data_IF_761956700310
#
_entry.id   IF_761956700310
#
_cell.length_a   1.000
_cell.length_b   1.000
_cell.length_c   1.000
_cell.angle_alpha   90.00
_cell.angle_beta   90.00
_cell.angle_gamma   90.00
#
_symmetry.space_group_name_H-M   'P 1'
#
loop_
_entity.id
_entity.type
_entity.pdbx_description
1 polymer ?
#
# COMPACT_ATOMS: atom_id res chain seq x y z
N UNK A 1 -31.43 -1.15 12.39
CA UNK A 1 -30.02 -1.67 12.13
C UNK A 1 -29.75 -1.19 10.39
N UNK A 2 -28.46 -0.63 10.87
CA UNK A 2 -27.96 -0.29 9.01
C UNK A 2 -27.85 -1.51 8.78
N UNK A 3 -27.69 -2.03 7.74
CA UNK A 3 -27.99 -2.92 7.08
C UNK A 3 -26.18 -2.49 6.01
N UNK A 4 -24.84 -2.32 6.29
CA UNK A 4 -24.15 -2.02 5.76
C UNK A 4 -23.81 -2.41 4.64
N UNK A 5 -24.30 -1.30 3.53
CA UNK A 5 -24.30 -1.56 1.89
C UNK A 5 -22.26 -2.33 1.85
N UNK A 6 -22.26 -3.12 1.09
CA UNK A 6 -21.19 -3.92 0.50
C UNK A 6 -20.87 -2.72 -0.64
N UNK A 7 -20.10 -2.38 -0.69
CA UNK A 7 -19.24 -1.86 -1.65
C UNK A 7 -18.50 -2.38 -2.58
N UNK A 8 -18.47 -3.56 -2.81
CA UNK A 8 -17.37 -4.10 -3.24
C UNK A 8 -17.21 -4.00 -4.78
N UNK A 9 -16.57 -4.03 -5.69
CA UNK A 9 -16.29 -3.89 -7.11
C UNK A 9 -15.83 -5.53 -7.54
N UNK A 10 -16.95 -6.01 -8.35
CA UNK A 10 -16.68 -6.93 -9.22
C UNK A 10 -16.54 -7.25 -10.82
N UNK A 11 -15.68 -7.07 -11.05
CA UNK A 11 -14.90 -7.60 -12.63
C UNK A 11 -14.44 -8.45 -13.30
N UNK A 12 -15.29 -8.91 -14.40
CA UNK A 12 -14.89 -10.40 -14.71
C UNK A 12 -14.94 -9.84 -16.29
N UNK A 13 -13.87 -10.00 -16.94
CA UNK A 13 -13.36 -9.53 -18.53
C UNK A 13 -12.60 -10.16 -19.28
N UNK A 14 -12.70 -10.45 -20.53
CA UNK A 14 -11.29 -11.14 -20.72
C UNK A 14 -10.33 -10.32 -21.17
N UNK A 15 -10.63 -8.69 -21.40
CA UNK A 15 -9.57 -7.70 -21.50
C UNK A 15 -10.01 -6.21 -20.67
N UNK A 16 -9.50 -5.95 -19.85
CA UNK A 16 -9.63 -5.06 -19.25
C UNK A 16 -8.59 -4.13 -19.43
N UNK A 17 -9.13 -2.53 -19.63
CA UNK A 17 -8.33 -1.54 -20.59
C UNK A 17 -9.12 -0.14 -19.67
N UNK A 18 -8.24 -0.19 -18.85
CA UNK A 18 -8.58 1.31 -17.76
C UNK A 18 -8.09 2.53 -17.98
N UNK A 19 -8.22 3.75 -18.65
CA UNK A 19 -7.72 5.08 -18.43
C UNK A 19 -8.74 5.91 -18.00
N UNK A 20 -9.37 5.56 -16.71
CA UNK A 20 -10.34 6.74 -16.21
C UNK A 20 -9.80 5.59 -14.76
N UNK A 21 -10.91 5.51 -13.63
CA UNK A 21 -11.21 5.01 -12.43
C UNK A 21 -11.62 3.85 -12.04
N UNK A 22 -11.27 3.10 -11.39
CA UNK A 22 -12.00 2.11 -11.27
C UNK A 22 -11.90 2.17 -9.51
N UNK A 23 -12.92 2.59 -8.97
CA UNK A 23 -12.93 2.73 -7.34
C UNK A 23 -13.49 2.13 -6.35
N UNK A 24 -13.44 1.31 -5.50
CA UNK A 24 -13.92 0.88 -4.65
C UNK A 24 -13.68 0.74 -3.02
N UNK A 25 -15.15 1.18 -2.25
CA UNK A 25 -14.37 1.35 -0.94
C UNK A 25 -14.47 0.74 0.23
N UNK A 26 -14.55 -1.14 -0.60
CA UNK A 26 -14.71 -2.58 0.30
C UNK A 26 -13.90 -2.67 -0.48
N UNK A 27 -13.47 -4.05 -0.96
CA UNK A 27 -13.04 -5.17 -1.60
C UNK A 27 -12.63 -4.69 -3.10
N UNK A 28 -11.78 -4.80 -3.83
CA UNK A 28 -12.11 -5.26 -5.36
C UNK A 28 -11.47 -6.29 -5.68
N UNK A 29 -12.70 -7.17 -6.72
CA UNK A 29 -11.73 -7.97 -7.54
C UNK A 29 -11.83 -8.01 -9.13
N UNK A 30 -10.81 -7.95 -9.80
CA UNK A 30 -10.08 -8.21 -10.86
C UNK A 30 -9.95 -9.12 -11.57
N UNK A 31 -11.00 -9.77 -12.57
CA UNK A 31 -10.72 -11.49 -13.19
C UNK A 31 -10.35 -11.20 -14.89
N UNK A 32 -9.08 -11.14 -15.28
CA UNK A 32 -9.36 -10.80 -16.46
C UNK A 32 -7.88 -11.66 -17.06
N UNK A 33 -7.77 -12.08 -18.75
CA UNK A 33 -6.88 -12.27 -19.12
C UNK A 33 -6.02 -11.42 -19.38
N UNK A 34 -6.27 -10.03 -19.93
CA UNK A 34 -5.61 -9.13 -19.97
C UNK A 34 -5.73 -7.92 -18.70
N UNK A 35 -4.71 -7.13 -18.26
CA UNK A 35 -5.29 -5.81 -17.66
C UNK A 35 -4.15 -5.00 -18.12
N UNK A 36 -4.45 -3.51 -18.73
CA UNK A 36 -3.91 -2.66 -19.09
C UNK A 36 -4.18 -0.93 -18.54
N UNK A 37 -3.28 -0.55 -17.55
CA UNK A 37 -4.07 0.40 -16.82
C UNK A 37 -3.06 1.36 -16.72
N UNK A 38 -3.64 2.51 -17.67
CA UNK A 38 -3.40 4.29 -17.79
C UNK A 38 -3.96 5.01 -16.97
N UNK A 39 -4.97 4.54 -16.01
CA UNK A 39 -5.58 5.43 -15.04
C UNK A 39 -5.41 4.90 -13.80
N UNK A 40 -6.39 4.94 -12.59
CA UNK A 40 -6.37 4.53 -11.38
C UNK A 40 -7.16 3.57 -11.17
N UNK A 41 -6.43 2.46 -10.13
CA UNK A 41 -7.57 1.28 -9.78
C UNK A 41 -7.19 1.57 -8.38
N UNK A 42 -7.99 1.70 -7.91
CA UNK A 42 -8.40 1.99 -5.89
C UNK A 42 -9.00 1.03 -5.21
N UNK A 43 -8.86 0.78 -4.58
CA UNK A 43 -9.58 0.01 -3.33
C UNK A 43 -9.28 0.32 -1.73
N UNK A 44 -10.06 0.66 -1.17
CA UNK A 44 -9.82 0.61 0.54
C UNK A 44 -9.89 -0.23 1.33
N UNK A 45 -10.16 -1.56 0.99
CA UNK A 45 -9.94 -3.14 1.26
C UNK A 45 -8.81 -3.24 0.66
N UNK A 46 -9.22 -4.93 0.12
CA UNK A 46 -8.05 -5.66 -0.71
C UNK A 46 -8.78 -5.47 -1.89
N UNK A 47 -7.47 -5.39 -3.12
CA UNK A 47 -7.74 -5.42 -4.34
C UNK A 47 -7.26 -7.01 -4.78
N UNK A 48 -7.96 -7.65 -5.01
CA UNK A 48 -7.48 -9.08 -5.79
C UNK A 48 -7.48 -8.93 -6.83
N UNK A 49 -6.52 -8.88 -7.71
CA UNK A 49 -6.26 -9.17 -9.05
C UNK A 49 -5.68 -10.72 -9.60
N UNK A 50 -6.49 -11.05 -10.23
CA UNK A 50 -6.21 -12.69 -11.10
C UNK A 50 -5.94 -12.47 -12.48
N UNK A 51 -5.63 -12.45 -13.09
CA UNK A 51 -5.00 -11.89 -14.50
C UNK A 51 -4.10 -13.62 -14.92
N UNK A 52 -4.62 -14.20 -16.12
CA UNK A 52 -4.35 -15.16 -16.55
C UNK A 52 -3.08 -15.20 -17.83
N UNK A 53 -2.82 -13.30 -18.09
CA UNK A 53 -1.88 -13.08 -19.14
C UNK A 53 -1.23 -12.16 -18.75
N UNK A 54 -1.38 -11.08 -19.43
CA UNK A 54 -0.33 -9.84 -19.38
C UNK A 54 -1.18 -8.81 -18.34
N UNK A 55 -0.67 -8.21 -17.24
CA UNK A 55 -0.95 -7.11 -16.69
C UNK A 55 0.10 -6.34 -16.78
N UNK A 56 -0.32 -4.96 -17.31
CA UNK A 56 0.39 -4.04 -17.62
C UNK A 56 0.01 -2.69 -16.98
N UNK A 57 1.28 -1.78 -16.28
CA UNK A 57 0.70 -0.70 -15.27
C UNK A 57 1.97 0.30 -16.15
N UNK A 58 0.55 1.21 -16.49
CA UNK A 58 1.67 2.31 -17.48
C UNK A 58 2.11 3.37 -16.45
N UNK A 59 3.19 4.70 -17.28
CA UNK A 59 3.77 5.47 -16.30
C UNK A 59 2.39 6.26 -15.65
N UNK A 60 1.48 6.43 -15.63
CA UNK A 60 0.62 7.61 -15.32
C UNK A 60 -0.48 6.51 -14.37
N UNK A 61 -0.50 5.09 -14.78
CA UNK A 61 -1.12 4.14 -14.14
C UNK A 61 -1.04 4.01 -12.13
N UNK A 62 -2.06 4.28 -11.36
CA UNK A 62 -1.87 3.64 -10.30
C UNK A 62 -2.92 2.72 -10.07
N UNK A 63 -2.20 1.43 -9.09
CA UNK A 63 -2.90 0.55 -8.66
C UNK A 63 -2.95 0.60 -7.19
N UNK A 64 -3.88 0.96 -6.30
CA UNK A 64 -3.87 1.08 -5.23
C UNK A 64 -4.66 0.51 -3.95
N UNK A 65 -4.19 -0.31 -2.94
CA UNK A 65 -5.17 -1.05 -2.44
C UNK A 65 -4.48 -0.87 -0.31
N UNK A 66 -5.58 -0.94 0.60
CA UNK A 66 -5.07 -1.42 1.63
C UNK A 66 -4.53 -2.20 1.67
N UNK A 67 -4.59 -3.46 0.80
CA UNK A 67 -3.75 -5.01 0.98
C UNK A 67 -4.16 -5.15 -0.87
N UNK A 68 -3.06 -5.81 -1.50
CA UNK A 68 -2.64 -5.75 -2.76
C UNK A 68 -2.50 -7.67 -2.79
N UNK A 69 -3.25 -8.49 -3.78
CA UNK A 69 -3.15 -9.91 -4.10
C UNK A 69 -3.59 -9.59 -4.95
N UNK A 70 -2.10 -10.27 -6.10
CA UNK A 70 -1.97 -10.11 -7.28
C UNK A 70 -1.58 -11.32 -7.98
N UNK A 71 -1.95 -12.17 -8.89
CA UNK A 71 -1.88 -12.78 -9.53
C UNK A 71 -1.76 -13.45 -10.80
N UNK A 72 -0.53 -12.95 -11.66
CA UNK A 72 -0.88 -12.44 -13.10
C UNK A 72 0.52 -13.73 -14.11
N UNK A 73 -0.19 -13.51 -15.72
CA UNK A 73 0.64 -14.47 -16.50
C UNK A 73 2.55 -13.37 -16.70
N UNK A 74 1.89 -12.45 -16.85
CA UNK A 74 3.15 -11.67 -16.77
C UNK A 74 2.96 -9.73 -16.35
N UNK A 75 4.04 -9.58 -15.15
CA UNK A 75 3.60 -8.30 -14.82
C UNK A 75 4.87 -7.29 -15.62
N UNK A 76 4.13 -5.84 -16.28
CA UNK A 76 5.12 -5.32 -16.65
C UNK A 76 4.44 -3.66 -16.19
N UNK A 77 5.20 -2.93 -14.98
CA UNK A 77 4.94 -2.04 -13.97
C UNK A 77 6.10 -1.25 -14.47
N UNK A 78 5.41 0.11 -14.98
CA UNK A 78 6.17 1.62 -14.96
C UNK A 78 5.26 2.93 -14.48
N UNK A 79 4.45 2.41 -13.93
CA UNK A 79 3.54 3.12 -13.51
C UNK A 79 3.64 3.08 -11.70
N UNK A 80 2.44 3.32 -11.17
CA UNK A 80 2.81 3.16 -9.33
C UNK A 80 1.39 1.65 -9.00
N UNK A 81 2.24 0.81 -7.92
CA UNK A 81 1.52 -0.16 -7.44
C UNK A 81 1.55 -0.47 -6.05
N UNK A 82 0.48 0.36 -5.23
CA UNK A 82 1.12 0.75 -3.93
C UNK A 82 0.30 0.14 -2.94
N UNK A 83 1.03 -0.36 -1.70
CA UNK A 83 -0.01 -1.09 -0.68
C UNK A 83 0.06 -0.04 0.32
N UNK A 84 -1.32 0.29 0.93
CA UNK A 84 -1.46 1.29 1.94
C UNK A 84 -1.53 0.64 3.47
N UNK A 85 -1.84 -0.68 3.41
CA UNK A 85 -2.01 -1.33 4.65
C UNK A 85 -0.34 -2.18 5.09
N UNK A 86 -0.53 -1.86 6.67
CA UNK A 86 0.36 -3.08 7.33
C UNK A 86 0.89 -4.48 6.88
N UNK A 87 -0.26 -5.30 6.10
CA UNK A 87 -0.11 -6.75 5.91
C UNK A 87 0.94 -7.01 4.75
N UNK A 88 0.59 -7.89 4.74
CA UNK A 88 1.96 -8.54 3.42
C UNK A 88 1.45 -8.18 2.24
N UNK A 89 2.20 -7.46 1.42
CA UNK A 89 2.37 -7.44 0.01
C UNK A 89 2.84 -8.60 -1.18
N UNK A 90 1.50 -8.99 -1.50
CA UNK A 90 1.64 -10.02 -2.42
C UNK A 90 1.53 -10.09 -3.71
N UNK A 91 2.61 -10.17 -4.55
CA UNK A 91 3.10 -10.42 -5.91
C UNK A 91 3.41 -11.41 -7.07
N UNK A 92 2.44 -12.44 -7.48
CA UNK A 92 3.26 -13.37 -7.71
C UNK A 92 2.87 -13.44 -9.40
N UNK A 93 3.96 -13.39 -9.73
CA UNK A 93 3.72 -13.24 -11.64
C UNK A 93 4.15 -15.12 -12.20
N UNK A 94 3.34 -16.07 -13.45
CA UNK A 94 3.98 -17.00 -13.81
C UNK A 94 4.95 -16.68 -15.27
N UNK A 95 5.49 -15.47 -15.27
CA UNK A 95 6.12 -15.11 -16.23
C UNK A 95 6.93 -14.15 -16.10
N UNK A 96 7.45 -13.16 -17.01
CA UNK A 96 8.16 -12.15 -16.94
C UNK A 96 7.80 -11.62 -16.04
N UNK A 97 8.71 -10.61 -14.93
CA UNK A 97 8.05 -9.40 -13.37
C UNK A 97 9.13 -8.43 -14.33
N UNK A 98 8.71 -7.11 -15.07
CA UNK A 98 9.37 -6.20 -15.35
C UNK A 98 8.81 -5.08 -14.25
N UNK A 99 9.82 -4.47 -13.93
CA UNK A 99 9.49 -3.27 -12.43
C UNK A 99 10.14 -1.99 -12.88
N UNK A 100 9.97 -1.15 -13.73
CA UNK A 100 10.83 0.67 -14.27
C UNK A 100 10.27 1.54 -13.35
N UNK A 101 8.88 1.28 -12.95
CA UNK A 101 8.24 2.66 -11.90
C UNK A 101 8.10 2.10 -10.36
N UNK A 102 7.20 2.32 -9.32
CA UNK A 102 7.31 2.26 -8.21
C UNK A 102 6.56 0.51 -7.78
N UNK A 103 7.11 0.20 -7.08
CA UNK A 103 6.16 -1.05 -6.43
C UNK A 103 6.30 -0.66 -4.56
N UNK A 104 5.55 -0.66 -4.08
CA UNK A 104 5.96 -0.90 -2.18
C UNK A 104 4.57 -0.42 -1.28
N UNK A 105 4.95 -0.73 -0.15
CA UNK A 105 4.15 -0.36 0.92
C UNK A 105 4.13 1.24 1.28
N UNK A 106 3.43 1.67 1.74
CA UNK A 106 3.35 3.11 1.64
C UNK A 106 2.51 3.51 3.26
N UNK A 107 3.09 4.63 4.21
CA UNK A 107 2.76 4.52 5.08
C UNK A 107 1.70 5.88 5.08
N UNK A 108 1.06 6.33 3.75
CA UNK A 108 0.07 6.78 3.87
C UNK A 108 -1.23 7.08 3.81
N UNK A 109 -1.90 8.00 4.49
CA UNK A 109 -3.33 7.18 5.23
C UNK A 109 -4.21 7.22 3.90
N UNK A 110 -4.69 6.50 3.19
CA UNK A 110 -5.42 6.98 2.19
C UNK A 110 -6.70 8.07 2.88
N UNK A 111 -6.17 9.34 2.11
CA UNK A 111 -6.81 10.59 1.95
C UNK A 111 -7.92 10.93 1.00
N UNK A 112 -8.77 10.12 0.98
CA UNK A 112 -9.73 10.37 0.13
C UNK A 112 -11.18 9.41 0.24
N UNK A 113 -10.91 8.44 0.48
CA UNK A 113 -12.81 7.32 0.62
C UNK A 113 -12.55 6.60 2.13
N UNK A 114 -12.29 7.52 3.14
CA UNK A 114 -13.26 7.44 4.46
C UNK A 114 -14.49 7.98 4.80
N UNK A 115 -15.55 7.28 4.96
CA UNK A 115 -16.48 7.71 5.11
C UNK A 115 -17.25 7.94 6.76
N UNK A 116 -15.81 7.53 7.84
CA UNK A 116 -16.42 7.70 8.91
C UNK A 116 -15.48 9.38 9.43
N UNK A 117 -16.59 10.27 9.31
CA UNK A 117 -16.55 11.33 10.09
C UNK A 117 -16.82 11.82 11.57
N UNK A 118 -15.97 10.81 12.31
CA UNK A 118 -15.89 10.50 13.81
C UNK A 118 -14.60 11.14 14.53
N UNK A 119 -13.95 12.07 13.92
CA UNK A 119 -12.75 13.47 14.74
C UNK A 119 -13.45 14.30 14.90
N UNK A 120 -14.58 13.91 15.33
CA UNK A 120 -14.60 15.95 15.78
C UNK A 120 -13.03 16.38 16.51
N UNK A 121 -12.46 17.82 16.48
CA UNK A 121 -11.44 18.54 17.26
C UNK A 121 -12.26 19.04 18.23
N UNK A 122 -11.62 18.40 19.06
CA UNK A 122 -11.58 19.19 20.33
C UNK A 122 -11.50 20.69 20.61
N UNK A 123 -12.04 21.30 20.64
CA UNK A 123 -11.79 22.76 20.88
C UNK A 123 -11.26 22.96 22.06
N UNK A 124 -10.59 23.63 22.50
CA UNK A 124 -9.48 23.61 23.26
C UNK A 124 -10.64 24.46 24.17
N UNK A 125 -10.99 24.25 25.42
CA UNK A 125 -11.58 25.16 26.25
C UNK A 125 -10.87 26.31 27.03
N UNK A 126 -11.32 27.95 26.62
CA UNK A 126 -10.71 28.78 27.56
C UNK A 126 -11.07 28.79 28.60
N UNK A 127 -10.43 28.48 29.80
CA UNK A 127 -10.81 28.65 31.35
C UNK A 127 -9.96 29.93 31.97
N UNK A 128 -10.71 30.81 31.43
CA UNK A 128 -10.10 32.67 32.49
C UNK A 128 -10.54 31.96 34.10
N UNK A 129 -9.01 32.11 34.68
CA UNK A 129 -8.77 32.25 35.77
C UNK A 129 -7.74 32.86 36.71
N UNK A 130 -7.84 33.92 36.83
CA UNK A 130 -7.02 34.73 37.44
C UNK A 130 -6.97 34.21 39.11
N UNK A 131 -5.74 34.25 39.18
CA UNK A 131 -5.40 33.84 41.09
C UNK A 131 -4.29 33.86 41.11
N UNK A 132 -3.46 34.89 41.73
CA UNK A 132 -1.97 35.31 42.48
C UNK A 132 -1.77 34.06 43.41
N UNK A 133 -0.64 33.36 43.73
CA UNK A 133 0.03 33.65 44.49
C UNK A 133 1.48 32.64 44.06
N UNK A 134 2.26 33.32 45.27
CA UNK A 134 3.87 33.25 45.26
C UNK A 134 4.08 32.06 46.05
N UNK A 135 5.10 31.20 45.60
CA UNK A 135 5.97 30.01 46.31
C UNK A 135 7.37 29.59 45.78
N UNK A 136 8.24 30.15 46.33
CA UNK A 136 9.58 29.34 46.28
C UNK A 136 9.82 28.31 45.41
N UNK A 137 11.12 28.61 45.26
CA UNK A 137 12.01 27.87 44.19
C UNK A 137 12.02 26.55 45.01
N UNK A 138 12.40 25.52 44.55
CA UNK A 138 12.84 24.03 44.83
C UNK A 138 13.13 23.58 43.19
N UNK A 139 15.07 23.35 43.40
CA UNK A 139 15.69 22.67 42.16
C UNK A 139 15.01 21.44 41.38
N UNK A 140 15.31 21.47 40.07
CA UNK A 140 15.02 21.05 39.17
C UNK A 140 15.33 19.39 39.06
N UNK A 141 14.87 18.50 39.64
CA UNK A 141 15.17 17.00 39.31
C UNK A 141 15.12 17.06 37.66
N UNK A 142 15.51 16.71 37.06
CA UNK A 142 15.79 16.14 35.77
C UNK A 142 15.42 14.93 35.11
N UNK A 143 13.76 14.60 35.31
CA UNK A 143 12.81 14.17 35.08
C UNK A 143 12.78 14.68 33.49
N UNK A 144 13.56 13.97 32.56
CA UNK A 144 13.49 14.42 31.25
C UNK A 144 12.44 13.58 30.58
N UNK A 145 11.50 14.22 30.25
CA UNK A 145 10.21 13.22 29.32
C UNK A 145 10.70 12.35 28.59
N UNK A 146 10.42 10.82 28.66
CA UNK A 146 10.91 9.91 27.79
C UNK A 146 9.63 10.09 26.81
N UNK A 147 9.90 10.91 25.31
CA UNK A 147 9.29 11.35 24.51
C UNK A 147 8.24 9.89 24.23
N UNK A 148 7.38 9.19 24.24
CA UNK A 148 6.50 7.90 24.11
C UNK A 148 7.13 7.53 22.38
N UNK A 149 8.01 7.06 22.48
CA UNK A 149 8.25 6.13 21.05
C UNK A 149 7.44 6.08 20.57
N UNK A 150 6.64 6.57 19.48
CA UNK A 150 5.83 5.57 18.30
C UNK A 150 5.69 4.22 18.66
N UNK A 151 4.87 2.91 19.13
CA UNK A 151 5.32 2.27 18.56
C UNK A 151 5.69 1.79 17.35
N UNK A 152 6.47 1.17 17.13
CA UNK A 152 7.08 0.51 16.10
C UNK A 152 6.24 -0.27 14.90
N UNK A 153 5.94 0.20 13.57
CA UNK A 153 5.19 -0.50 12.87
C UNK A 153 5.82 -1.88 12.46
N UNK A 154 5.18 -2.93 12.95
CA UNK A 154 5.56 -3.93 12.28
C UNK A 154 4.77 -4.48 11.10
N UNK A 155 5.64 -4.07 9.74
CA UNK A 155 5.10 -4.77 8.54
C UNK A 155 5.28 -6.66 8.71
N UNK A 156 4.16 -6.89 8.04
CA UNK A 156 4.05 -8.40 7.48
C UNK A 156 5.04 -8.81 6.48
N UNK A 157 5.66 -9.68 6.03
CA UNK A 157 6.11 -10.63 5.64
C UNK A 157 5.69 -10.33 4.30
N UNK A 158 6.39 -9.74 3.12
CA UNK A 158 5.71 -9.89 1.57
C UNK A 158 6.31 -10.91 1.17
N UNK A 159 5.97 -11.12 -0.63
CA UNK A 159 6.76 -11.62 -1.27
C UNK A 159 6.24 -11.55 -2.95
N UNK A 160 7.33 -11.50 -3.42
CA UNK A 160 7.26 -11.17 -4.81
C UNK A 160 7.66 -12.21 -5.11
N UNK A 161 7.28 -13.08 -6.18
CA UNK A 161 7.31 -14.73 -6.71
C UNK A 161 7.39 -14.81 -8.14
N UNK A 162 8.50 -14.80 -9.01
CA UNK A 162 8.18 -15.13 -10.79
C UNK A 162 8.47 -16.58 -10.83
N UNK A 163 8.11 -17.14 -11.77
CA UNK A 163 8.57 -18.41 -12.43
C UNK A 163 9.60 -18.23 -13.63
N UNK A 164 9.51 -16.85 -14.01
CA UNK A 164 10.67 -16.15 -14.84
C UNK A 164 11.14 -15.48 -14.75
N UNK A 165 11.28 -14.79 -15.68
CA UNK A 165 13.00 -13.24 -14.86
C UNK A 165 12.04 -12.26 -13.79
N UNK A 166 12.95 -11.65 -13.22
CA UNK A 166 12.91 -10.18 -12.87
C UNK A 166 13.70 -9.54 -12.88
N UNK A 167 13.11 -8.61 -13.56
CA UNK A 167 13.85 -7.29 -14.31
C UNK A 167 13.45 -6.19 -13.16
N UNK A 168 14.00 -5.33 -12.49
CA UNK A 168 13.95 -4.37 -11.77
C UNK A 168 14.92 -3.09 -11.27
N UNK A 169 14.10 -2.17 -12.46
CA UNK A 169 15.01 -1.02 -12.75
C UNK A 169 14.41 0.11 -11.83
N UNK A 170 13.26 0.02 -11.78
CA UNK A 170 12.61 0.90 -10.81
C UNK A 170 12.78 1.28 -9.14
N UNK A 171 11.58 1.13 -8.54
CA UNK A 171 11.98 0.72 -7.26
C UNK A 171 10.85 -0.09 -6.79
N UNK A 172 11.46 -1.00 -5.48
CA UNK A 172 10.82 -1.64 -4.71
C UNK A 172 11.02 -1.26 -3.35
N UNK A 173 10.01 -1.12 -2.74
CA UNK A 173 9.84 -0.90 -1.12
C UNK A 173 8.96 -1.59 -0.56
N UNK A 174 9.45 -2.62 0.30
CA UNK A 174 8.18 -3.26 1.36
C UNK A 174 8.24 -2.87 2.91
N UNK A 175 8.87 -2.00 3.22
CA UNK A 175 8.47 -1.53 4.68
C UNK A 175 9.41 -2.30 5.43
N UNK A 176 9.05 -3.59 5.60
CA UNK A 176 9.18 -4.98 6.41
C UNK A 176 9.97 -5.75 5.56
N UNK A 177 9.87 -7.23 5.71
CA UNK A 177 10.41 -8.46 5.28
C UNK A 177 10.16 -8.65 3.80
N UNK A 178 10.64 -8.57 2.82
CA UNK A 178 10.38 -8.87 1.71
C UNK A 178 11.16 -10.55 1.65
N UNK A 179 10.55 -11.14 0.75
CA UNK A 179 11.20 -12.55 0.24
C UNK A 179 10.96 -12.35 -0.97
N UNK A 180 12.17 -12.35 -2.38
CA UNK A 180 11.88 -12.22 -3.86
C UNK A 180 12.78 -13.33 -4.32
N UNK A 181 11.83 -13.81 -5.10
CA UNK A 181 12.27 -15.49 -5.42
C UNK A 181 11.72 -15.38 -7.19
N UNK A 182 12.82 -15.25 -7.80
CA UNK A 182 12.94 -15.59 -9.52
C UNK A 182 13.27 -16.72 -9.89
N UNK A 183 12.85 -17.51 -10.95
CA UNK A 183 13.21 -19.04 -11.21
C UNK A 183 14.49 -19.21 -12.12
N UNK A 184 14.29 -17.72 -13.22
CA UNK A 184 15.30 -17.97 -13.79
C UNK A 184 16.39 -16.97 -13.82
N UNK A 185 15.97 -15.47 -13.40
CA UNK A 185 17.36 -14.63 -13.34
C UNK A 185 16.31 -13.61 -12.27
N UNK A 186 17.44 -12.78 -11.68
CA UNK A 186 16.67 -11.50 -11.15
C UNK A 186 18.13 -10.61 -11.57
N UNK A 187 17.61 -9.38 -11.89
CA UNK A 187 17.82 -8.44 -12.25
C UNK A 187 17.64 -7.09 -11.80
N UNK A 188 18.78 -6.25 -11.15
CA UNK A 188 18.52 -5.08 -10.07
C UNK A 188 19.64 -4.09 -10.74
N UNK A 189 18.90 -3.09 -11.43
CA UNK A 189 19.38 -1.94 -11.90
C UNK A 189 18.93 -0.75 -11.03
N UNK A 190 17.49 -0.89 -10.38
CA UNK A 190 17.27 0.19 -9.89
C UNK A 190 16.90 -0.31 -8.23
N UNK A 191 16.27 0.17 -7.18
CA UNK A 191 15.89 0.17 -6.06
C UNK A 191 15.21 -1.02 -5.35
N UNK A 192 15.63 -1.83 -3.99
CA UNK A 192 15.20 -2.60 -3.69
C UNK A 192 15.41 -2.30 -2.24
N UNK A 193 14.34 -2.04 -1.36
CA UNK A 193 14.00 -1.38 0.14
C UNK A 193 13.59 -2.37 0.53
N UNK A 194 13.88 -2.82 1.86
CA UNK A 194 13.18 -3.63 3.02
C UNK A 194 14.56 -3.63 3.95
N UNK A 195 13.39 -3.85 5.35
CA UNK A 195 13.76 -3.87 6.38
C UNK A 195 15.23 -5.40 6.96
N UNK A 196 14.53 -6.49 5.60
CA UNK A 196 14.94 -7.78 5.75
C UNK A 196 14.38 -7.66 4.39
N UNK A 197 15.32 -8.12 3.62
CA UNK A 197 15.75 -8.87 1.92
C UNK A 197 15.76 -9.95 2.25
N UNK A 198 15.33 -11.17 1.61
CA UNK A 198 15.47 -12.40 1.17
C UNK A 198 15.73 -12.90 0.02
N UNK A 199 16.49 -13.30 -1.08
CA UNK A 199 16.44 -13.21 -2.27
C UNK A 199 16.89 -14.64 -2.77
#
# INVERSE_FOLDING_TARGET
AATGENHAVSLHARNVHNSGTIASQDDANIHSQTLDNSGTVLSSGQLTVRNLGRLKNQNNGTIQAARLDMSTGSLDNTGNITQTGSQALDLVSAGKFDNSGKIGVSDVPQTGLNPNPSVIPQIPSTATGSGSSTVSASKPSSNNPVSPTAPAKTYARGRIQTTGALDNAGSINAGGQIDIAAKNSLENSGSLNAAKLQV
#
